data_IF_870650484491
#
_entry.id   IF_870650484491
#
_cell.length_a   1.000
_cell.length_b   1.000
_cell.length_c   1.000
_cell.angle_alpha   90.00
_cell.angle_beta   90.00
_cell.angle_gamma   90.00
#
_symmetry.space_group_name_H-M   'P 1'
#
loop_
_entity.id
_entity.type
_entity.pdbx_description
1 polymer ?
#
# COMPACT_ATOMS: atom_id res chain seq x y z
N UNK A 1 -15.55 15.62 -6.75
CA UNK A 1 -16.97 16.35 -6.24
C UNK A 1 -17.31 14.76 -5.42
N UNK A 2 -17.04 13.87 -6.63
CA UNK A 2 -17.61 12.26 -6.46
C UNK A 2 -16.90 11.38 -5.23
N UNK A 3 -15.47 11.93 -4.87
CA UNK A 3 -15.19 10.56 -3.61
C UNK A 3 -15.58 11.81 -2.24
N UNK A 4 -15.59 12.84 -2.30
CA UNK A 4 -15.16 12.92 -0.13
C UNK A 4 -17.21 12.76 -0.48
N UNK A 5 -18.01 12.47 -1.77
CA UNK A 5 -19.69 11.89 -1.09
C UNK A 5 -19.84 10.39 -0.87
N UNK A 6 -18.96 9.87 -1.10
CA UNK A 6 -18.41 8.19 -0.91
C UNK A 6 -17.95 7.84 -0.34
N UNK A 7 -16.85 8.56 0.57
CA UNK A 7 -15.63 8.18 0.97
C UNK A 7 -15.74 7.26 2.24
N UNK A 8 -16.96 7.02 2.80
CA UNK A 8 -16.98 6.04 3.95
C UNK A 8 -16.89 4.59 3.16
N UNK A 9 -18.04 4.45 2.14
CA UNK A 9 -18.30 3.36 0.90
C UNK A 9 -16.73 2.95 0.13
N UNK A 10 -16.01 3.74 0.09
CA UNK A 10 -14.68 3.22 -0.54
C UNK A 10 -14.01 3.29 0.47
N UNK A 11 -14.03 3.92 2.01
CA UNK A 11 -12.98 3.25 3.08
C UNK A 11 -13.89 1.36 3.11
N UNK A 12 -15.06 1.39 3.37
CA UNK A 12 -15.39 -0.20 3.89
C UNK A 12 -14.99 -1.09 2.55
N UNK A 13 -15.19 -0.56 1.84
CA UNK A 13 -14.66 -1.48 0.39
C UNK A 13 -13.15 -2.19 0.21
N UNK A 14 -12.55 -0.99 0.90
CA UNK A 14 -10.66 -1.10 1.11
C UNK A 14 -10.48 -2.08 2.13
N UNK A 15 -11.29 -1.53 3.52
CA UNK A 15 -10.75 -2.12 4.65
C UNK A 15 -11.12 -3.68 5.07
N UNK A 16 -12.61 -3.63 4.36
CA UNK A 16 -12.83 -5.10 4.32
C UNK A 16 -12.12 -5.73 4.02
N UNK A 17 -11.82 -6.27 2.80
CA UNK A 17 -10.66 -7.11 2.47
C UNK A 17 -9.50 -7.41 3.23
N UNK A 18 -9.01 -6.08 3.40
CA UNK A 18 -7.58 -5.71 3.77
C UNK A 18 -7.40 -6.72 5.04
N UNK A 19 -6.26 -6.90 5.82
CA UNK A 19 -6.08 -8.13 7.24
C UNK A 19 -5.77 -6.72 7.66
N UNK A 20 -5.06 -5.68 8.04
CA UNK A 20 -4.71 -4.59 8.83
C UNK A 20 -5.87 -3.56 9.34
N UNK A 21 -7.05 -4.16 8.53
CA UNK A 21 -8.50 -3.45 8.88
C UNK A 21 -7.99 -2.16 9.27
N UNK A 22 -7.32 -0.95 8.12
CA UNK A 22 -6.98 0.36 8.12
C UNK A 22 -6.22 0.49 6.77
N UNK A 23 -6.70 2.03 6.69
CA UNK A 23 -5.75 2.72 5.60
C UNK A 23 -4.12 2.33 5.56
N UNK A 24 -3.27 2.56 4.91
CA UNK A 24 -1.98 3.05 4.63
C UNK A 24 -2.30 4.25 4.61
N UNK A 25 -0.55 4.79 5.50
CA UNK A 25 -0.16 5.99 5.34
C UNK A 25 1.09 6.25 4.74
N UNK A 26 0.98 7.23 3.73
CA UNK A 26 2.16 7.57 2.71
C UNK A 26 3.67 7.09 3.85
N UNK A 27 4.22 7.04 4.76
CA UNK A 27 5.23 7.03 5.68
C UNK A 27 5.32 5.66 5.67
N UNK A 28 4.64 4.95 5.40
CA UNK A 28 4.98 3.26 5.70
C UNK A 28 5.46 3.07 3.77
N UNK A 29 5.50 3.91 2.81
CA UNK A 29 6.32 3.27 1.96
C UNK A 29 7.39 4.13 1.43
N UNK A 30 7.89 4.53 2.50
CA UNK A 30 9.53 5.47 2.92
C UNK A 30 10.71 4.69 2.91
N UNK A 31 10.55 3.82 3.70
CA UNK A 31 11.05 2.67 4.01
C UNK A 31 11.65 1.73 2.53
N UNK A 32 10.40 1.39 1.80
CA UNK A 32 10.63 1.21 0.56
C UNK A 32 11.16 1.79 -0.59
N UNK A 33 10.62 3.28 -1.01
CA UNK A 33 11.30 3.61 -1.70
C UNK A 33 12.34 3.92 -1.75
N UNK A 34 12.98 4.25 -0.20
CA UNK A 34 14.52 4.27 0.41
C UNK A 34 15.40 3.32 -0.40
N UNK A 35 14.82 1.81 0.37
CA UNK A 35 15.76 0.64 -0.10
C UNK A 35 15.63 0.40 -1.53
N UNK A 36 14.38 0.91 -2.67
CA UNK A 36 14.45 0.90 -3.97
C UNK A 36 15.26 1.99 -4.79
N UNK A 37 15.04 2.74 -3.84
CA UNK A 37 16.73 3.91 -4.26
C UNK A 37 18.39 3.71 -4.04
N UNK A 38 18.75 2.69 -2.87
CA UNK A 38 19.75 2.49 -2.42
C UNK A 38 20.81 1.40 -2.91
N UNK A 39 21.96 1.49 -2.99
CA UNK A 39 22.59 -0.21 -3.00
C UNK A 39 22.55 -1.19 -2.85
N UNK A 40 21.19 -1.06 -1.48
CA UNK A 40 20.99 -2.46 -1.05
C UNK A 40 20.31 -2.84 -1.75
N UNK A 41 19.61 -2.59 -3.21
CA UNK A 41 18.80 -3.05 -3.83
C UNK A 41 19.78 -3.20 -5.21
N UNK A 42 20.93 -3.16 -5.50
CA UNK A 42 21.74 -2.86 -6.67
C UNK A 42 21.48 -3.96 -7.31
N UNK A 43 21.05 -5.12 -7.19
CA UNK A 43 20.54 -6.45 -7.78
C UNK A 43 19.35 -6.34 -8.58
N UNK A 44 18.72 -5.98 -7.94
CA UNK A 44 17.18 -6.13 -8.00
C UNK A 44 16.17 -5.17 -9.16
N UNK A 45 16.09 -6.00 -10.25
CA UNK A 45 15.18 -5.36 -11.00
C UNK A 45 13.99 -6.38 -11.51
N UNK A 46 13.26 -5.59 -12.07
CA UNK A 46 11.68 -6.60 -12.67
C UNK A 46 10.87 -7.71 -11.42
N UNK A 47 10.38 -6.77 -10.31
CA UNK A 47 9.89 -7.30 -9.33
C UNK A 47 9.01 -6.33 -8.93
N UNK A 48 7.93 -6.46 -8.31
CA UNK A 48 6.90 -5.93 -7.73
C UNK A 48 7.18 -5.92 -6.06
N UNK A 49 7.25 -5.16 -5.72
CA UNK A 49 6.98 -5.48 -3.58
C UNK A 49 6.03 -4.56 -3.70
N UNK A 50 5.02 -5.13 -2.89
CA UNK A 50 3.61 -5.38 -2.50
C UNK A 50 3.37 -4.96 -1.37
N UNK A 51 2.87 -3.74 -1.08
CA UNK A 51 2.95 -3.24 0.29
C UNK A 51 1.43 -2.46 0.65
N UNK A 52 0.35 -3.49 0.70
CA UNK A 52 -1.16 -3.81 0.69
C UNK A 52 -1.89 -3.46 2.17
N UNK A 53 -1.14 -3.84 3.13
CA UNK A 53 -1.69 -4.39 4.64
C UNK A 53 -1.93 -5.64 4.43
N UNK A 54 -1.82 -6.37 3.40
CA UNK A 54 -1.79 -7.89 3.21
C UNK A 54 -3.00 -7.87 1.99
N UNK A 55 -3.56 -7.35 1.31
CA UNK A 55 -4.68 -7.00 0.75
C UNK A 55 -4.75 -8.50 -0.58
N UNK A 56 -3.65 -8.40 -1.28
CA UNK A 56 -3.44 -8.85 -2.55
C UNK A 56 -3.32 -10.65 -2.10
N UNK A 57 -3.26 -11.25 -1.11
CA UNK A 57 -3.42 -12.38 -0.36
C UNK A 57 -4.24 -13.46 0.52
N UNK A 58 -5.13 -12.59 0.68
CA UNK A 58 -6.04 -12.33 1.73
C UNK A 58 -7.64 -12.17 1.16
#
# INVERSE_FOLDING_TARGET
KDLEENREQIEEFWLKPTPMKRMGQPEELQGAALYLASDASSFMTGHTMIIDGGYTIY
#
